data_IF_369735878387
#
_entry.id   IF_369735878387
#
_cell.length_a   1.000
_cell.length_b   1.000
_cell.length_c   1.000
_cell.angle_alpha   90.00
_cell.angle_beta   90.00
_cell.angle_gamma   90.00
#
_symmetry.space_group_name_H-M   'P 1'
#
loop_
_entity.id
_entity.type
_entity.pdbx_description
1 polymer ?
#
# COMPACT_ATOMS: atom_id res chain seq x y z
N UNK A 1 8.38 -16.66 -6.27
CA UNK A 1 8.04 -15.53 -5.51
C UNK A 1 7.08 -14.84 -5.29
N UNK A 2 6.05 -14.77 -4.44
CA UNK A 2 5.01 -13.98 -3.87
C UNK A 2 4.53 -12.28 -4.82
N UNK A 3 3.98 -12.28 -4.59
CA UNK A 3 3.95 -10.59 -4.65
C UNK A 3 3.06 -10.09 -3.71
N UNK A 4 2.73 -9.25 -3.32
CA UNK A 4 2.03 -8.37 -2.17
C UNK A 4 1.25 -7.61 -2.67
N UNK A 5 -0.39 -7.35 -2.70
CA UNK A 5 -1.03 -6.12 -2.74
C UNK A 5 -1.04 -5.45 -0.79
N UNK A 6 -0.98 -4.11 -0.76
CA UNK A 6 -1.06 -3.87 0.64
C UNK A 6 -1.77 -2.53 0.76
N UNK A 7 -1.92 -2.21 2.33
CA UNK A 7 -2.66 -0.69 2.17
C UNK A 7 -2.29 -0.53 3.62
N UNK A 8 -1.35 1.10 3.53
CA UNK A 8 -0.99 1.55 4.12
C UNK A 8 -1.88 2.54 4.94
N UNK A 9 -1.87 3.25 5.91
CA UNK A 9 -2.52 4.18 7.01
C UNK A 9 -1.63 4.99 7.45
N UNK A 10 -1.62 6.21 7.65
CA UNK A 10 -0.77 7.09 8.22
C UNK A 10 -1.34 7.30 9.18
N UNK A 11 -0.28 7.35 10.67
CA UNK A 11 -0.89 7.38 11.61
C UNK A 11 -0.94 8.84 11.83
N UNK A 12 -0.63 9.62 11.31
CA UNK A 12 -1.17 11.00 11.80
C UNK A 12 -2.23 11.78 11.40
N UNK A 13 -2.07 11.88 10.01
CA UNK A 13 -2.92 11.99 8.95
C UNK A 13 -4.70 11.29 8.62
N UNK A 14 -3.98 10.30 8.73
CA UNK A 14 -5.26 9.37 8.30
C UNK A 14 -5.45 8.87 7.28
N UNK A 15 -4.51 9.35 6.24
CA UNK A 15 -4.54 8.95 4.63
C UNK A 15 -3.97 7.83 4.41
N UNK A 16 -4.78 6.80 3.50
CA UNK A 16 -4.22 5.71 2.64
C UNK A 16 -3.23 5.73 1.89
N UNK A 17 -2.97 4.26 1.22
CA UNK A 17 -1.90 4.41 0.13
C UNK A 17 -1.89 2.72 -0.39
N UNK A 18 -2.45 2.63 -1.52
CA UNK A 18 -2.69 1.28 -1.69
C UNK A 18 -1.57 1.00 -2.80
N UNK A 19 -0.61 -0.06 -2.90
CA UNK A 19 0.02 -0.55 -3.55
C UNK A 19 0.32 -2.12 -3.58
N UNK A 20 1.84 -2.38 -4.63
CA UNK A 20 1.88 -3.60 -4.86
C UNK A 20 3.83 -3.92 -4.49
N UNK A 21 3.97 -4.81 -4.33
CA UNK A 21 5.20 -5.11 -4.04
C UNK A 21 5.72 -6.68 -3.63
N UNK A 22 6.67 -7.09 -4.49
CA UNK A 22 7.50 -8.37 -4.22
C UNK A 22 8.33 -8.62 -2.19
N UNK A 23 8.52 -7.60 -2.13
CA UNK A 23 8.91 -7.21 -0.56
C UNK A 23 8.31 -6.06 0.29
N UNK A 24 7.80 -6.72 1.30
CA UNK A 24 6.66 -5.38 2.21
C UNK A 24 7.89 -5.14 3.26
N UNK A 25 8.59 -5.84 3.87
CA UNK A 25 9.22 -4.91 4.64
C UNK A 25 10.22 -3.91 3.74
N UNK A 26 10.68 -3.78 2.78
CA UNK A 26 11.71 -3.10 2.35
C UNK A 26 10.52 -1.85 1.63
N UNK A 27 9.48 -2.09 1.00
CA UNK A 27 8.76 -1.55 0.83
C UNK A 27 8.29 -0.80 1.66
N UNK A 28 7.87 -1.00 3.09
CA UNK A 28 7.34 -0.27 4.09
C UNK A 28 8.51 0.84 4.65
N UNK A 29 9.57 0.12 4.33
CA UNK A 29 10.82 1.07 4.65
C UNK A 29 10.77 1.85 4.02
N UNK A 30 10.87 1.82 3.08
CA UNK A 30 11.03 2.93 1.89
C UNK A 30 9.86 4.27 1.85
N UNK A 31 8.66 3.74 2.39
CA UNK A 31 7.42 4.71 2.70
C UNK A 31 7.87 5.61 3.73
N UNK A 32 8.28 4.84 4.53
CA UNK A 32 8.99 5.68 5.97
C UNK A 32 10.29 6.27 6.09
N UNK A 33 10.79 6.20 4.91
CA UNK A 33 12.19 6.71 5.03
C UNK A 33 12.07 8.13 3.89
N UNK A 34 12.34 9.17 4.91
CA UNK A 34 12.60 10.47 4.07
C UNK A 34 13.36 10.74 3.44
N UNK A 35 14.40 10.36 3.37
CA UNK A 35 15.74 10.52 2.67
C UNK A 35 15.96 9.62 1.27
N UNK A 36 15.67 8.14 1.62
CA UNK A 36 15.86 7.67 0.33
C UNK A 36 14.35 7.02 -0.28
N UNK A 37 14.12 6.96 -1.35
CA UNK A 37 12.78 6.17 -1.70
C UNK A 37 12.27 7.31 -2.86
N UNK A 38 11.48 6.22 -3.38
CA UNK A 38 10.82 6.72 -4.65
C UNK A 38 9.67 7.18 -4.57
N UNK A 39 8.64 7.41 -3.32
CA UNK A 39 7.17 7.24 -3.05
C UNK A 39 7.22 8.98 -2.65
N UNK A 40 6.86 9.73 -3.60
CA UNK A 40 6.83 10.97 -3.25
C UNK A 40 5.99 11.34 -2.62
N UNK A 41 5.13 10.63 -2.64
CA UNK A 41 3.09 11.34 -2.51
C UNK A 41 3.66 11.04 -0.80
N UNK A 42 4.09 9.18 -0.33
CA UNK A 42 4.39 8.78 0.82
C UNK A 42 5.02 9.86 2.00
N UNK A 43 6.50 10.15 1.52
CA UNK A 43 7.49 11.18 1.48
C UNK A 43 7.04 12.13 2.13
N UNK A 44 6.36 12.88 1.84
CA UNK A 44 5.19 14.15 1.86
C UNK A 44 4.42 14.42 2.93
N UNK A 45 4.27 13.17 3.31
CA UNK A 45 2.96 13.35 4.59
C UNK A 45 3.98 13.11 5.87
N UNK A 46 3.50 13.57 6.78
CA UNK A 46 3.90 13.69 8.04
C UNK A 46 3.64 12.48 9.03
N UNK A 47 4.44 12.11 9.73
CA UNK A 47 3.64 10.63 10.53
C UNK A 47 4.28 9.43 9.79
N UNK A 48 3.88 8.63 10.56
CA UNK A 48 4.66 6.97 10.19
C UNK A 48 3.52 6.00 9.55
N UNK A 49 3.66 5.68 8.63
CA UNK A 49 2.79 4.56 7.78
C UNK A 49 3.41 3.18 7.92
N UNK A 50 1.62 2.53 8.20
CA UNK A 50 1.48 0.92 8.99
C UNK A 50 1.01 0.18 7.91
N UNK A 51 0.94 -0.75 8.00
CA UNK A 51 0.61 -1.86 7.31
C UNK A 51 -0.93 -1.96 7.63
N UNK A 52 -1.80 -1.94 7.30
CA UNK A 52 -3.47 -2.22 7.51
C UNK A 52 -4.27 -3.59 7.01
N UNK A 53 -3.54 -3.87 6.15
CA UNK A 53 -4.21 -4.87 5.41
C UNK A 53 -2.88 -5.52 3.85
N UNK A 54 -3.14 -6.77 3.94
CA UNK A 54 -2.15 -7.28 2.94
C UNK A 54 -2.79 -8.49 2.05
N UNK A 55 -2.61 -8.82 1.05
CA UNK A 55 -2.55 -10.18 0.66
C UNK A 55 -1.89 -10.73 -0.36
N UNK A 56 -1.75 -11.97 -0.59
CA UNK A 56 -0.48 -12.22 -1.01
C UNK A 56 -1.38 -13.25 -2.77
N UNK A 57 -0.70 -12.49 -4.21
CA UNK A 57 -0.58 -13.18 -5.25
C UNK A 57 0.67 -13.84 -5.83
N UNK A 58 0.09 -14.91 -6.91
CA UNK A 58 0.98 -15.88 -7.38
C UNK A 58 2.03 -14.78 -8.36
N UNK A 59 1.02 -13.39 -8.80
CA UNK A 59 2.14 -13.13 -10.11
C UNK A 59 1.72 -11.60 -9.76
N UNK A 60 2.90 -11.65 -10.62
CA UNK A 60 2.66 -9.64 -10.57
C UNK A 60 1.38 -8.97 -11.49
N UNK A 61 1.23 -9.82 -12.38
CA UNK A 61 0.04 -9.16 -13.04
C UNK A 61 -0.78 -9.02 -11.97
N UNK A 62 -1.23 -10.77 -11.23
CA UNK A 62 -2.88 -10.58 -10.66
C UNK A 62 -2.72 -9.45 -9.69
N UNK A 63 -1.49 -9.53 -9.00
CA UNK A 63 -1.15 -8.57 -7.76
C UNK A 63 -1.34 -6.53 -8.73
N UNK A 64 -1.25 -6.51 -9.55
CA UNK A 64 -1.37 -4.88 -10.09
C UNK A 64 -3.09 -5.31 -10.88
N UNK A 65 -3.31 -5.27 -10.97
CA UNK A 65 -4.90 -5.86 -11.11
C UNK A 65 -5.93 -5.85 -9.92
N UNK A 66 -5.23 -6.37 -9.30
CA UNK A 66 -6.10 -5.78 -7.71
C UNK A 66 -5.85 -4.71 -6.95
N UNK A 67 -5.08 -3.92 -7.02
CA UNK A 67 -4.33 -2.80 -7.10
C UNK A 67 -5.00 -1.92 -7.46
N UNK A 68 -5.30 -2.02 -8.74
CA UNK A 68 -6.27 -0.95 -9.54
C UNK A 68 -7.55 -0.95 -9.12
N UNK A 69 -7.50 -2.37 -8.64
CA UNK A 69 -9.20 -2.58 -8.35
C UNK A 69 -9.54 -1.73 -7.17
N UNK A 70 -8.58 -1.94 -6.16
CA UNK A 70 -8.63 -1.64 -4.84
C UNK A 70 -8.73 0.21 -4.80
N UNK A 71 -8.35 0.97 -5.90
CA UNK A 71 -7.99 2.42 -6.13
C UNK A 71 -9.62 2.93 -6.95
N UNK A 72 -10.34 1.81 -7.49
CA UNK A 72 -11.08 2.26 -7.93
C UNK A 72 -12.59 2.62 -6.95
N UNK A 73 -13.67 3.35 -7.33
CA UNK A 73 -14.70 3.65 -6.22
C UNK A 73 -14.97 1.85 -6.17
N UNK A 74 -15.47 0.53 -6.25
CA UNK A 74 -15.96 -0.78 -5.91
C UNK A 74 -14.95 -1.05 -5.23
N UNK A 75 -13.58 -0.90 -5.43
CA UNK A 75 -12.31 -0.96 -4.47
C UNK A 75 -12.27 -0.31 -3.04
N UNK A 76 -12.86 0.72 -3.11
CA UNK A 76 -13.06 1.91 -1.77
C UNK A 76 -14.11 1.34 -1.09
N UNK A 77 -15.44 0.92 -1.32
CA UNK A 77 -15.93 0.38 -1.16
C UNK A 77 -15.93 -1.08 -0.11
N UNK A 78 -15.34 -1.65 -1.24
CA UNK A 78 -14.77 -2.94 -0.42
C UNK A 78 -13.67 -2.61 0.81
N UNK A 79 -13.23 -1.89 0.49
CA UNK A 79 -12.23 -1.50 2.02
C UNK A 79 -12.98 -1.06 3.30
N UNK A 80 -14.24 -0.14 3.09
CA UNK A 80 -14.83 -0.02 3.73
C UNK A 80 -15.66 -0.90 4.95
N UNK A 81 -16.05 -1.87 3.74
CA UNK A 81 -16.69 -3.13 4.28
C UNK A 81 -16.37 -4.22 4.61
N UNK A 82 -14.57 -4.30 4.30
CA UNK A 82 -13.44 -5.13 5.00
C UNK A 82 -12.72 -4.81 5.85
N UNK A 83 -12.42 -3.87 6.13
CA UNK A 83 -11.19 -3.04 6.77
C UNK A 83 -11.42 -2.00 7.70
#
# INVERSE_FOLDING_TARGET
MPYWVYILINDKTDKRYTGHTSDLERRLREHNDKVVGRHRYTKQQQGTWQIIYKEEHATRAEAMKRERFLKSGQGREWIKANI
#
